data_IF_919768869979
#
_entry.id   IF_919768869979
#
_cell.length_a   1.000
_cell.length_b   1.000
_cell.length_c   1.000
_cell.angle_alpha   90.00
_cell.angle_beta   90.00
_cell.angle_gamma   90.00
#
_symmetry.space_group_name_H-M   'P 1'
#
loop_
_entity.id
_entity.type
_entity.pdbx_description
1 polymer ?
#
# COMPACT_ATOMS: atom_id res chain seq x y z
N UNK A 1 -15.16 5.49 -26.83
CA UNK A 1 -14.42 4.97 -25.50
C UNK A 1 -14.56 4.29 -24.94
N UNK A 2 -14.00 3.34 -25.40
CA UNK A 2 -13.79 1.60 -25.05
C UNK A 2 -12.90 1.38 -23.52
N UNK A 3 -13.75 1.54 -22.63
CA UNK A 3 -13.17 1.31 -20.96
C UNK A 3 -12.49 0.35 -20.82
N UNK A 4 -11.30 0.94 -20.58
CA UNK A 4 -10.04 -0.24 -20.28
C UNK A 4 -9.99 -1.77 -19.42
N UNK A 5 -11.75 -1.20 -19.46
CA UNK A 5 -12.28 -2.14 -17.93
C UNK A 5 -13.34 -3.60 -18.62
N UNK A 6 -13.72 -3.30 -20.05
CA UNK A 6 -14.78 -3.97 -20.84
C UNK A 6 -14.33 -5.34 -21.50
N UNK A 7 -13.38 -5.42 -21.94
CA UNK A 7 -12.67 -6.28 -22.22
C UNK A 7 -11.28 -6.97 -21.87
N UNK A 8 -11.55 -8.40 -21.05
CA UNK A 8 -10.05 -8.76 -21.48
C UNK A 8 -9.55 -10.14 -20.45
N UNK A 9 -10.48 -11.50 -20.61
CA UNK A 9 -9.83 -12.98 -20.33
C UNK A 9 -8.09 -12.86 -20.37
N UNK A 10 -7.11 -11.73 -20.17
CA UNK A 10 -5.86 -12.56 -20.92
C UNK A 10 -5.28 -11.60 -19.34
N UNK A 11 -3.99 -12.54 -19.02
CA UNK A 11 -3.33 -11.86 -18.19
C UNK A 11 -2.84 -10.99 -18.55
N UNK A 12 -3.02 -9.86 -18.60
CA UNK A 12 -2.52 -8.19 -19.19
C UNK A 12 -1.47 -7.68 -17.81
N UNK A 13 -0.46 -8.06 -17.91
CA UNK A 13 0.85 -7.28 -17.40
C UNK A 13 0.61 -6.09 -17.39
N UNK A 14 -0.37 -5.28 -18.07
CA UNK A 14 -0.63 -4.36 -18.21
C UNK A 14 -1.01 -3.66 -16.62
N UNK A 15 -1.34 -4.39 -15.72
CA UNK A 15 -2.72 -4.38 -14.90
C UNK A 15 -1.13 -3.54 -13.22
N UNK A 16 0.23 -4.71 -13.69
CA UNK A 16 1.77 -4.03 -12.62
C UNK A 16 1.84 -2.59 -13.71
N UNK A 17 1.30 -2.00 -14.25
CA UNK A 17 1.31 -0.71 -14.40
C UNK A 17 1.08 0.61 -13.88
N UNK A 18 -0.50 0.10 -13.58
CA UNK A 18 -0.99 0.68 -12.52
C UNK A 18 -0.62 0.51 -10.86
N UNK A 19 -0.21 -0.21 -10.61
CA UNK A 19 0.79 -0.30 -9.35
C UNK A 19 2.20 0.28 -9.19
N UNK A 20 2.75 0.56 -10.30
CA UNK A 20 3.77 1.20 -10.33
C UNK A 20 2.98 3.07 -10.52
N UNK A 21 2.06 3.50 -11.30
CA UNK A 21 1.44 4.69 -10.87
C UNK A 21 0.87 4.78 -9.04
N UNK A 22 0.11 3.50 -8.23
CA UNK A 22 0.03 3.84 -7.50
C UNK A 22 1.91 4.21 -6.26
N UNK A 23 2.74 3.77 -6.78
CA UNK A 23 3.78 3.67 -6.27
C UNK A 23 4.56 5.22 -6.54
N UNK A 24 4.74 5.83 -7.59
CA UNK A 24 4.69 6.91 -7.87
C UNK A 24 4.21 8.22 -7.53
N UNK A 25 2.26 7.58 -7.26
CA UNK A 25 1.86 8.54 -6.51
C UNK A 25 1.71 8.60 -4.89
N UNK A 26 2.26 7.28 -4.35
CA UNK A 26 2.69 7.56 -2.67
C UNK A 26 3.45 8.41 -2.42
N UNK A 27 5.05 8.63 -3.38
CA UNK A 27 5.80 9.36 -3.66
C UNK A 27 5.31 10.86 -3.05
N UNK A 28 4.33 10.93 -3.97
CA UNK A 28 3.73 12.06 -4.42
C UNK A 28 2.98 12.65 -3.45
N UNK A 29 1.59 11.89 -2.65
CA UNK A 29 0.94 12.11 -1.22
C UNK A 29 1.84 12.28 -0.33
N UNK A 30 2.79 11.57 0.14
CA UNK A 30 3.76 11.48 1.08
C UNK A 30 4.50 12.90 1.09
N UNK A 31 5.17 13.61 -0.02
CA UNK A 31 5.53 14.69 0.01
C UNK A 31 4.76 15.90 -0.06
N UNK A 32 3.52 15.73 0.14
CA UNK A 32 2.62 17.21 -0.03
C UNK A 32 2.29 16.54 1.28
N UNK A 33 1.44 15.66 1.59
CA UNK A 33 1.43 15.92 3.45
C UNK A 33 2.67 16.18 4.23
N UNK A 34 3.81 15.45 4.23
CA UNK A 34 4.30 15.96 4.93
C UNK A 34 4.82 17.31 5.02
N UNK A 35 4.75 18.22 3.68
CA UNK A 35 5.03 19.05 3.72
C UNK A 35 4.08 20.43 4.70
N UNK A 36 3.03 20.04 4.29
CA UNK A 36 1.79 20.77 4.66
C UNK A 36 0.87 20.50 5.76
N UNK A 37 1.20 19.18 5.97
CA UNK A 37 -0.09 18.52 7.34
C UNK A 37 1.04 17.84 8.31
N UNK A 38 1.58 17.28 7.98
CA UNK A 38 2.32 16.60 8.81
C UNK A 38 3.68 17.20 9.62
N UNK A 39 4.34 17.83 9.40
CA UNK A 39 5.41 18.65 9.70
C UNK A 39 4.71 19.88 10.45
N UNK A 40 3.58 20.51 10.20
CA UNK A 40 3.01 21.57 10.79
C UNK A 40 2.15 20.54 12.49
N UNK A 41 1.71 19.79 12.12
CA UNK A 41 1.02 18.87 13.17
C UNK A 41 1.95 18.21 14.25
N UNK A 42 3.42 17.60 13.80
CA UNK A 42 4.50 17.31 14.26
C UNK A 42 5.32 18.19 15.22
N UNK A 43 5.19 19.52 14.43
CA UNK A 43 6.04 21.02 15.36
C UNK A 43 4.57 21.40 16.21
N UNK A 44 3.39 21.29 15.73
CA UNK A 44 2.47 21.62 17.11
C UNK A 44 2.40 20.66 17.87
N UNK A 45 2.64 19.19 17.59
CA UNK A 45 2.40 18.46 19.04
C UNK A 45 3.80 18.16 20.09
N UNK A 46 4.81 18.99 19.25
CA UNK A 46 6.22 18.58 19.96
C UNK A 46 6.83 20.20 20.56
N UNK A 47 5.79 21.32 20.27
CA UNK A 47 6.22 22.55 20.68
C UNK A 47 5.17 22.62 21.68
N UNK A 48 4.35 22.51 22.02
CA UNK A 48 2.75 21.95 22.96
C UNK A 48 4.08 21.48 24.46
N UNK A 49 5.03 20.95 24.06
CA UNK A 49 5.62 20.12 25.01
C UNK A 49 7.01 21.09 25.71
N UNK A 50 7.46 21.74 24.40
CA UNK A 50 8.57 23.01 24.75
C UNK A 50 8.85 23.89 23.78
N UNK A 51 8.52 25.08 24.55
CA UNK A 51 9.43 26.50 23.49
C UNK A 51 10.87 26.25 23.78
N UNK A 52 11.80 26.67 22.77
CA UNK A 52 13.00 27.11 22.87
C UNK A 52 13.72 25.86 22.01
N UNK A 53 14.61 26.79 21.19
CA UNK A 53 15.03 26.64 19.86
C UNK A 53 15.46 25.19 19.36
N UNK A 54 15.28 25.43 18.13
CA UNK A 54 15.56 24.69 16.64
C UNK A 54 17.39 24.28 17.01
N UNK A 55 17.00 22.86 17.40
CA UNK A 55 18.26 22.45 17.62
C UNK A 55 18.62 21.03 17.11
N UNK A 56 19.63 20.00 16.26
CA UNK A 56 19.02 19.17 15.77
C UNK A 56 18.38 18.04 16.10
N UNK A 57 18.60 18.02 17.63
CA UNK A 57 17.69 17.02 18.39
C UNK A 57 16.50 17.25 18.14
N UNK A 58 15.38 18.51 18.30
CA UNK A 58 14.35 18.70 17.99
C UNK A 58 13.93 18.13 16.56
N UNK A 59 15.07 18.47 15.63
CA UNK A 59 14.17 18.34 14.33
C UNK A 59 14.52 16.81 14.28
N UNK A 60 14.98 16.15 14.46
CA UNK A 60 15.36 14.46 14.95
C UNK A 60 13.69 14.03 15.17
N UNK A 61 13.38 15.01 16.01
CA UNK A 61 12.28 14.00 16.82
C UNK A 61 11.01 14.66 15.78
N UNK A 62 10.97 15.74 15.37
CA UNK A 62 9.73 16.20 14.27
C UNK A 62 9.73 15.28 12.88
N UNK A 63 11.25 14.75 12.43
CA UNK A 63 10.78 13.90 11.39
C UNK A 63 10.17 12.77 11.90
N UNK A 64 11.01 12.24 13.00
CA UNK A 64 9.92 10.67 13.08
C UNK A 64 8.58 10.62 13.65
N UNK A 65 8.42 11.72 13.95
CA UNK A 65 6.88 12.06 14.16
C UNK A 65 6.32 11.93 13.10
N UNK A 66 6.51 12.77 12.16
CA UNK A 66 6.02 13.14 10.70
C UNK A 66 6.18 11.96 10.33
N UNK A 67 7.10 10.71 10.00
CA UNK A 67 7.52 9.17 9.24
C UNK A 67 6.07 8.49 10.40
N UNK A 68 6.11 8.43 11.54
CA UNK A 68 4.90 7.88 12.09
C UNK A 68 3.26 8.26 11.96
N UNK A 69 3.24 9.75 11.38
CA UNK A 69 1.83 9.89 11.35
C UNK A 69 1.97 9.65 9.55
N UNK A 70 2.88 9.45 8.98
CA UNK A 70 2.45 9.15 7.16
C UNK A 70 2.45 7.58 7.37
N UNK A 71 3.03 6.81 8.67
CA UNK A 71 2.47 5.30 8.47
C UNK A 71 1.24 5.10 8.97
N UNK A 72 0.90 5.75 10.28
CA UNK A 72 -0.37 5.83 10.41
C UNK A 72 -1.52 6.22 9.43
N UNK A 73 -1.82 7.38 9.02
CA UNK A 73 -2.64 7.29 7.88
C UNK A 73 -2.85 6.84 6.65
N UNK A 74 -1.59 6.23 6.46
CA UNK A 74 -1.72 4.91 5.24
C UNK A 74 -2.58 3.60 5.85
N UNK A 75 -1.59 3.11 6.67
CA UNK A 75 -2.45 2.24 7.37
C UNK A 75 -3.76 2.45 7.69
N UNK A 76 -3.97 2.95 8.75
CA UNK A 76 -5.80 3.71 8.85
C UNK A 76 -6.79 3.75 7.45
N UNK A 77 -6.08 4.15 6.30
CA UNK A 77 -7.09 4.17 5.26
C UNK A 77 -6.13 3.15 4.49
N UNK A 78 -5.98 2.22 4.41
CA UNK A 78 -6.14 1.42 3.49
C UNK A 78 -6.71 -0.29 4.33
N UNK A 79 -6.65 -0.17 5.72
CA UNK A 79 -7.88 -1.07 6.93
C UNK A 79 -9.43 -0.52 6.84
N UNK A 80 -9.27 0.70 6.50
CA UNK A 80 -11.27 0.85 6.05
C UNK A 80 -11.28 0.67 5.14
N UNK A 81 -10.58 0.66 4.15
CA UNK A 81 -10.84 0.61 2.62
C UNK A 81 -11.33 -0.78 2.53
N UNK A 82 -10.17 -2.01 3.10
CA UNK A 82 -10.44 -3.07 3.04
C UNK A 82 -11.55 -3.63 3.39
N UNK A 83 -11.64 -3.28 4.58
CA UNK A 83 -12.83 -3.27 5.65
C UNK A 83 -14.12 -3.37 4.90
N UNK A 84 -14.54 -2.01 4.25
CA UNK A 84 -16.11 -1.56 3.35
C UNK A 84 -15.56 -2.55 1.94
N UNK A 85 -14.35 -2.93 1.23
CA UNK A 85 -14.37 -4.00 0.17
C UNK A 85 -15.13 -5.59 0.90
N UNK A 86 -14.45 -5.59 1.74
CA UNK A 86 -14.98 -6.97 2.53
C UNK A 86 -16.26 -7.65 3.08
N UNK A 87 -16.97 -6.06 3.38
CA UNK A 87 -18.37 -6.15 4.36
C UNK A 87 -19.22 -6.66 3.01
N UNK A 88 -18.80 -6.16 2.29
CA UNK A 88 -19.98 -6.37 0.39
C UNK A 88 -19.63 -7.82 -0.15
N UNK A 89 -18.64 -8.41 0.53
CA UNK A 89 -17.78 -9.90 0.25
C UNK A 89 -19.05 -11.47 1.06
N UNK A 90 -19.34 -12.36 0.77
CA UNK A 90 -20.29 -13.22 1.44
C UNK A 90 -19.11 -14.11 1.88
N UNK A 91 -17.92 -14.01 1.83
CA UNK A 91 -16.90 -14.51 2.33
C UNK A 91 -16.14 -13.77 3.98
N UNK A 92 -16.74 -12.27 4.14
CA UNK A 92 -16.07 -11.90 5.19
C UNK A 92 -17.21 -12.55 6.65
N UNK A 93 -18.44 -13.14 6.11
CA UNK A 93 -18.91 -13.01 7.48
C UNK A 93 -18.96 -14.96 7.00
N UNK A 94 -18.62 -16.10 6.06
CA UNK A 94 -18.83 -17.20 6.12
C UNK A 94 -17.79 -17.88 5.54
N UNK A 95 -16.74 -18.58 6.26
CA UNK A 95 -15.48 -18.99 5.76
C UNK A 95 -15.67 -20.21 4.93
N UNK A 96 -16.98 -20.40 4.46
CA UNK A 96 -17.56 -21.74 3.56
C UNK A 96 -17.02 -20.98 2.44
N UNK A 97 -17.13 -19.81 2.39
CA UNK A 97 -17.11 -19.33 0.80
C UNK A 97 -15.79 -18.94 0.69
N UNK A 98 -14.68 -18.94 1.46
CA UNK A 98 -13.60 -18.97 1.08
C UNK A 98 -12.94 -19.55 -0.36
N UNK A 99 -13.03 -21.04 -0.59
CA UNK A 99 -12.32 -21.33 -1.57
C UNK A 99 -13.52 -22.14 -2.38
N UNK A 100 -14.90 -21.17 -2.33
CA UNK A 100 -15.63 -21.64 -2.93
C UNK A 100 -15.63 -20.53 -4.41
N UNK A 101 -15.61 -21.90 -5.55
CA UNK A 101 -14.61 -21.60 -6.93
C UNK A 101 -13.59 -21.48 -7.34
N UNK A 102 -12.64 -22.15 -6.07
CA UNK A 102 -10.97 -22.04 -6.07
C UNK A 102 -11.04 -23.35 -7.79
N UNK A 103 -10.18 -22.93 -8.65
CA UNK A 103 -9.32 -22.19 -8.68
C UNK A 103 -9.61 -20.46 -9.58
N UNK A 104 -10.58 -21.06 -10.44
CA UNK A 104 -11.19 -19.82 -11.01
C UNK A 104 -12.49 -18.99 -10.07
N UNK A 105 -11.59 -18.41 -9.09
CA UNK A 105 -12.17 -17.30 -8.46
C UNK A 105 -12.00 -15.63 -9.41
N UNK A 106 -13.24 -15.28 -9.60
CA UNK A 106 -13.38 -13.89 -10.34
C UNK A 106 -12.64 -12.91 -8.96
N UNK A 107 -11.82 -12.21 -9.85
CA UNK A 107 -11.40 -10.88 -8.39
C UNK A 107 -12.11 -9.78 -9.10
N UNK A 108 -13.10 -9.48 -8.26
CA UNK A 108 -13.77 -8.65 -8.51
C UNK A 108 -13.13 -6.70 -8.88
N UNK A 109 -13.63 -5.81 -9.48
CA UNK A 109 -13.04 -4.68 -9.68
C UNK A 109 -12.02 -3.61 -8.50
N UNK A 110 -12.72 -3.49 -7.24
CA UNK A 110 -12.33 -3.03 -6.06
C UNK A 110 -11.54 -3.82 -5.31
N UNK A 111 -11.24 -5.08 -5.14
CA UNK A 111 -10.34 -6.16 -5.09
C UNK A 111 -9.03 -5.83 -5.96
N UNK A 112 -9.11 -5.93 -7.12
CA UNK A 112 -8.13 -6.14 -8.27
C UNK A 112 -7.56 -4.38 -7.58
N UNK A 113 -8.34 -3.27 -7.67
CA UNK A 113 -7.21 -2.53 -7.26
C UNK A 113 -7.02 -1.87 -6.24
N UNK A 114 -7.27 -2.59 -4.96
CA UNK A 114 -6.38 -3.13 -4.45
C UNK A 114 -5.77 -3.93 -4.03
N UNK A 115 -5.41 -4.78 -4.69
CA UNK A 115 -4.24 -5.59 -4.64
C UNK A 115 -3.44 -4.86 -5.70
N UNK A 116 -3.58 -3.85 -6.59
CA UNK A 116 -2.89 -2.69 -7.16
C UNK A 116 -2.23 -1.90 -6.21
N UNK A 117 -3.14 -1.21 -5.58
CA UNK A 117 -2.22 -0.24 -4.57
C UNK A 117 -1.44 -1.16 -3.72
N UNK A 118 -2.09 -2.11 -2.76
CA UNK A 118 -1.08 -2.88 -1.88
C UNK A 118 0.28 -3.50 -2.42
N UNK A 119 0.42 -3.57 -4.16
CA UNK A 119 1.70 -3.87 -4.60
C UNK A 119 2.48 -2.65 -4.67
N UNK A 120 1.76 -1.45 -5.26
CA UNK A 120 2.60 -0.27 -5.14
C UNK A 120 3.11 0.32 -3.97
N UNK A 121 2.44 0.40 -2.91
CA UNK A 121 2.72 0.63 -1.84
C UNK A 121 4.01 -0.21 -1.51
N UNK A 122 3.72 -1.71 -1.47
CA UNK A 122 5.11 -2.23 -0.47
C UNK A 122 6.55 -2.06 -2.17
N UNK A 123 5.95 -1.56 -3.20
CA UNK A 123 7.78 -1.29 -4.27
C UNK A 123 7.42 0.03 -3.63
N UNK A 124 6.66 0.95 -3.40
CA UNK A 124 7.03 2.46 -3.17
C UNK A 124 8.08 2.42 -2.12
N UNK A 125 7.85 1.62 -0.57
CA UNK A 125 8.16 1.48 0.31
C UNK A 125 9.39 0.45 0.51
N UNK A 126 9.84 0.09 -0.33
CA UNK A 126 11.24 -0.06 -0.78
C UNK A 126 12.09 0.94 -1.37
N UNK A 127 11.44 1.63 -2.20
CA UNK A 127 12.57 3.08 -2.32
C UNK A 127 12.36 3.81 -1.15
N UNK A 128 11.55 3.95 -0.36
CA UNK A 128 11.19 4.55 0.80
C UNK A 128 12.18 4.19 2.00
N UNK A 129 12.26 3.04 2.15
CA UNK A 129 13.13 2.38 2.97
C UNK A 129 15.13 2.30 2.75
N UNK A 130 15.07 3.01 1.25
CA UNK A 130 16.69 3.17 0.90
C UNK A 130 17.12 4.57 1.37
N UNK A 131 15.53 5.80 1.38
CA UNK A 131 15.96 7.11 0.40
C UNK A 131 16.06 7.76 2.05
N UNK A 132 14.66 7.73 2.24
CA UNK A 132 13.81 8.34 3.12
C UNK A 132 13.64 7.74 4.59
N UNK A 133 13.87 6.32 5.42
CA UNK A 133 13.97 6.18 6.58
C UNK A 133 15.28 5.46 6.92
N UNK A 134 15.64 6.03 8.26
CA UNK A 134 16.64 6.02 9.20
C UNK A 134 17.02 4.29 9.55
N UNK A 135 18.34 4.28 8.54
CA UNK A 135 18.62 2.46 8.73
C UNK A 135 18.88 1.94 10.05
N UNK A 136 17.59 1.25 10.73
CA UNK A 136 17.61 0.60 12.07
C UNK A 136 18.54 -0.60 11.86
N UNK A 137 18.72 -1.63 12.92
CA UNK A 137 19.07 -3.03 13.00
C UNK A 137 18.77 -4.10 12.07
N UNK A 138 17.03 -3.62 12.34
CA UNK A 138 15.82 -4.65 11.29
C UNK A 138 15.57 -3.98 9.64
N UNK A 139 16.94 -3.36 9.54
CA UNK A 139 16.62 -2.89 7.83
C UNK A 139 16.56 -4.25 6.91
N UNK A 140 17.38 -4.87 6.71
CA UNK A 140 17.69 -6.30 6.00
C UNK A 140 16.17 -6.97 5.90
N UNK A 141 15.49 -7.18 7.20
CA UNK A 141 14.71 -8.23 7.60
C UNK A 141 13.76 -7.39 7.60
N UNK A 142 13.34 -6.14 7.18
CA UNK A 142 12.14 -5.28 6.70
C UNK A 142 12.79 -5.42 4.98
N UNK A 143 13.18 -5.07 4.67
CA UNK A 143 13.40 -5.07 2.95
C UNK A 143 13.50 -6.61 2.36
N UNK A 144 13.70 -7.28 3.12
CA UNK A 144 13.47 -8.91 2.36
C UNK A 144 11.76 -9.16 2.44
N UNK A 145 11.33 -8.25 3.98
CA UNK A 145 9.80 -9.08 3.67
C UNK A 145 8.99 -8.04 2.88
N UNK A 146 9.46 -6.77 2.19
CA UNK A 146 8.74 -5.74 1.12
C UNK A 146 8.96 -6.37 -0.11
N UNK A 147 9.99 -6.98 -0.11
CA UNK A 147 10.27 -8.05 -1.63
C UNK A 147 9.27 -9.53 -1.72
N UNK A 148 9.48 -9.50 -0.83
CA UNK A 148 8.76 -10.79 -0.20
C UNK A 148 7.59 -10.90 -0.95
N UNK A 149 6.50 -9.76 0.05
CA UNK A 149 5.35 -9.41 -0.15
C UNK A 149 4.79 -8.84 -1.47
N UNK A 150 5.79 -8.38 -2.06
CA UNK A 150 5.71 -7.79 -3.76
C UNK A 150 5.39 -8.93 -4.24
N UNK A 151 6.03 -9.95 -4.10
CA UNK A 151 6.45 -11.01 -4.65
C UNK A 151 5.08 -11.85 -5.22
N UNK A 152 4.77 -12.21 -3.65
CA UNK A 152 3.64 -12.41 -3.09
C UNK A 152 2.48 -12.13 -3.72
N UNK A 153 2.07 -10.63 -3.77
CA UNK A 153 0.81 -10.03 -4.32
C UNK A 153 1.40 -10.47 -5.72
N UNK A 154 1.86 -10.44 -6.42
CA UNK A 154 2.18 -10.53 -7.92
C UNK A 154 1.82 -11.84 -8.43
N UNK A 155 2.48 -13.00 -7.68
CA UNK A 155 2.46 -14.10 -8.17
C UNK A 155 0.47 -14.98 -7.92
N UNK A 156 0.30 -14.00 -6.72
CA UNK A 156 -1.47 -14.52 -6.35
C UNK A 156 -2.37 -14.03 -7.23
N UNK A 157 -1.79 -12.69 -7.68
CA UNK A 157 -2.74 -12.09 -9.29
C UNK A 157 -2.68 -12.94 -10.34
N UNK A 158 -0.98 -13.17 -10.66
CA UNK A 158 -1.09 -14.41 -11.86
C UNK A 158 -1.47 -15.71 -11.69
N UNK A 159 -1.35 -16.07 -10.82
CA UNK A 159 -1.71 -17.47 -10.68
C UNK A 159 -3.52 -17.73 -10.90
N UNK A 160 -3.46 -16.77 -10.29
CA UNK A 160 -5.49 -16.93 -10.26
C UNK A 160 -6.37 -15.91 -11.93
N UNK A 161 -5.56 -15.39 -12.15
CA UNK A 161 -5.66 -14.74 -14.12
C UNK A 161 -4.89 -16.10 -15.11
N UNK A 162 -3.80 -16.77 -14.78
CA UNK A 162 -3.66 -18.26 -15.84
C UNK A 162 -4.57 -19.17 -15.36
N UNK A 163 -5.41 -19.14 -14.35
CA UNK A 163 -6.05 -20.37 -14.24
C UNK A 163 -7.55 -19.96 -14.78
N UNK A 164 -7.95 -18.57 -15.20
CA UNK A 164 -8.58 -18.10 -15.61
C UNK A 164 -8.63 -18.21 -17.24
N UNK A 165 -7.27 -18.15 -17.76
CA UNK A 165 -7.06 -17.96 -18.91
C UNK A 165 -6.88 -19.66 -19.83
N UNK A 166 -6.70 -20.80 -19.00
CA UNK A 166 -6.69 -22.18 -19.53
C UNK A 166 -7.62 -22.80 -19.47
N UNK A 167 -9.01 -21.87 -19.19
CA UNK A 167 -10.45 -22.17 -18.62
C UNK A 167 -11.53 -22.17 -19.80
N UNK A 168 -11.09 -21.11 -20.63
CA UNK A 168 -12.03 -20.49 -21.69
C UNK A 168 -11.31 -20.61 -23.20
#
# INVERSE_FOLDING_TARGET
MDSVWSNSSEPDAYHFVIALFFAVGFVVVRFYLDRFVFRRLALWLTNGAAQMKINEGTYAKVAKCSESMWKLTYYATVEAWILKIAYHEPWFRDTHYYFKGWPNQELKLPLKLFYMCQCGFYTYSIVALVVWETRRKDFSVMMSHHIITVFLIGYSYLARQISEAFLN
#
